data_IF_958127125733
#
_entry.id   IF_958127125733
#
_cell.length_a   1.000
_cell.length_b   1.000
_cell.length_c   1.000
_cell.angle_alpha   90.00
_cell.angle_beta   90.00
_cell.angle_gamma   90.00
#
_symmetry.space_group_name_H-M   'P 1'
#
loop_
_entity.id
_entity.type
_entity.pdbx_description
1 polymer ?
#
# COMPACT_ATOMS: atom_id res chain seq x y z
N UNK A 1 -5.44 -11.49 20.51
CA UNK A 1 -6.52 -11.34 21.82
C UNK A 1 -6.09 -11.33 22.94
N UNK A 2 -6.75 -10.47 23.94
CA UNK A 2 -6.50 -10.26 25.27
C UNK A 2 -7.88 -10.51 25.98
N UNK A 3 -7.71 -11.99 26.57
CA UNK A 3 -9.34 -12.12 27.12
C UNK A 3 -9.75 -11.52 28.50
N UNK A 4 -8.60 -11.36 29.38
CA UNK A 4 -8.85 -10.95 30.24
C UNK A 4 -8.82 -8.86 30.95
N UNK A 5 -8.70 -8.30 29.14
CA UNK A 5 -8.72 -6.93 28.50
C UNK A 5 -7.43 -6.05 29.90
N UNK A 6 -6.30 -6.66 30.15
CA UNK A 6 -5.09 -6.23 30.74
C UNK A 6 -4.21 -5.64 30.27
N UNK A 7 -4.44 -5.99 28.73
CA UNK A 7 -3.00 -5.68 27.87
C UNK A 7 -3.19 -4.14 27.87
N UNK A 8 -2.20 -3.21 27.57
CA UNK A 8 -1.94 -1.81 27.02
C UNK A 8 -2.12 -2.07 25.86
N UNK A 9 -1.25 -2.52 24.63
CA UNK A 9 -1.92 -1.74 23.24
C UNK A 9 -1.41 -3.86 22.77
N UNK A 10 -2.69 -3.57 21.81
CA UNK A 10 -2.65 -5.00 20.67
C UNK A 10 -1.52 -4.77 19.93
N UNK A 11 -1.21 -3.87 18.83
CA UNK A 11 -0.22 -3.75 18.20
C UNK A 11 0.50 -2.77 18.38
N UNK A 12 1.33 -2.39 18.86
CA UNK A 12 2.81 -0.70 18.81
C UNK A 12 3.49 -1.55 17.99
N UNK A 13 3.62 -0.39 16.94
CA UNK A 13 4.46 0.07 15.91
C UNK A 13 4.92 1.60 16.37
N UNK A 14 6.26 1.09 17.53
CA UNK A 14 6.83 1.43 17.82
C UNK A 14 8.74 0.90 17.75
N UNK A 15 8.34 0.71 16.34
CA UNK A 15 9.67 -0.18 16.38
C UNK A 15 10.14 0.62 14.77
N UNK A 16 11.07 0.79 14.13
CA UNK A 16 12.13 1.35 13.08
C UNK A 16 11.59 1.38 11.79
N UNK A 17 11.93 2.13 10.93
CA UNK A 17 11.29 2.80 9.74
C UNK A 17 10.54 1.61 9.71
N UNK A 18 8.70 1.99 9.58
CA UNK A 18 7.61 1.55 9.33
C UNK A 18 7.14 1.87 7.88
N UNK A 19 7.17 1.38 7.18
CA UNK A 19 6.99 1.16 5.75
C UNK A 19 6.02 0.19 5.23
N UNK A 20 5.18 -0.13 6.26
CA UNK A 20 4.28 -1.81 5.49
C UNK A 20 3.16 -1.52 5.25
N UNK A 21 2.64 -2.30 4.50
CA UNK A 21 1.11 -3.22 4.07
C UNK A 21 0.98 -4.69 5.05
N UNK A 22 -0.42 -3.94 6.06
CA UNK A 22 -0.52 -4.84 6.95
C UNK A 22 -2.19 -4.76 6.70
N UNK A 23 -2.12 -6.11 6.64
CA UNK A 23 -3.95 -6.09 6.39
C UNK A 23 -4.70 -7.57 7.09
N UNK A 24 -5.82 -7.94 7.10
CA UNK A 24 -6.71 -9.28 7.60
C UNK A 24 -6.38 -9.30 9.17
N UNK A 25 -6.58 -8.04 9.99
CA UNK A 25 -6.33 -8.30 11.46
C UNK A 25 -6.95 -8.19 12.25
N UNK A 26 -7.77 -8.57 13.49
CA UNK A 26 -8.38 -8.74 14.23
C UNK A 26 -7.56 -8.29 15.63
N UNK A 27 -7.87 -7.28 16.42
CA UNK A 27 -7.48 -6.78 18.03
C UNK A 27 -8.47 -7.00 18.73
N UNK A 28 -8.69 -7.79 19.80
CA UNK A 28 -9.55 -8.12 20.65
C UNK A 28 -8.70 -7.49 22.05
N UNK A 29 -9.98 -6.74 23.02
CA UNK A 29 -9.32 -6.63 24.11
C UNK A 29 -8.10 -5.07 23.95
N UNK A 30 -7.13 -5.02 25.49
CA UNK A 30 -6.44 -3.94 25.24
C UNK A 30 -6.74 -2.79 26.01
N UNK A 31 -6.10 -1.51 26.20
CA UNK A 31 -6.14 -0.27 26.47
C UNK A 31 -6.35 0.60 25.18
N UNK A 32 -5.34 -0.22 23.87
CA UNK A 32 -5.36 0.66 22.93
C UNK A 32 -5.42 -0.70 22.11
N UNK A 33 -5.98 -0.91 20.56
CA UNK A 33 -6.04 -1.50 19.78
C UNK A 33 -4.68 -1.54 19.19
N UNK A 34 -4.16 -0.28 18.53
CA UNK A 34 -3.47 -0.22 17.22
C UNK A 34 -2.65 1.34 18.13
N UNK A 35 -1.36 1.34 17.95
CA UNK A 35 -0.99 2.26 18.61
C UNK A 35 0.36 3.15 17.43
N UNK A 36 0.30 4.10 16.84
CA UNK A 36 1.42 4.54 16.28
C UNK A 36 2.27 5.55 17.65
N UNK A 37 3.23 5.47 17.31
CA UNK A 37 4.37 6.61 18.02
C UNK A 37 5.32 7.21 16.89
N UNK A 38 5.83 8.45 17.20
CA UNK A 38 7.08 8.96 16.13
C UNK A 38 7.96 8.37 16.16
N UNK A 39 8.50 7.51 14.80
CA UNK A 39 9.52 7.30 14.65
C UNK A 39 10.31 7.30 14.01
N UNK A 40 11.45 7.12 13.06
CA UNK A 40 12.23 7.28 12.21
C UNK A 40 11.69 6.91 10.81
N UNK A 41 10.56 7.62 10.21
CA UNK A 41 10.07 7.80 8.33
C UNK A 41 9.00 6.39 8.90
N UNK A 42 8.05 6.91 9.59
CA UNK A 42 6.86 5.69 9.57
C UNK A 42 5.48 6.45 9.42
N UNK A 43 5.01 5.54 8.31
CA UNK A 43 3.45 5.55 8.00
C UNK A 43 2.95 3.77 7.46
N UNK A 44 2.76 3.29 8.40
CA UNK A 44 2.11 2.12 7.90
C UNK A 44 0.88 2.01 7.39
N UNK A 45 0.52 1.42 6.41
CA UNK A 45 -1.01 1.45 5.49
C UNK A 45 -1.77 -0.10 6.29
N UNK A 46 -2.70 0.32 6.79
CA UNK A 46 -3.82 -0.51 7.44
C UNK A 46 -5.31 -0.73 6.40
N UNK A 47 -5.40 -2.33 6.08
CA UNK A 47 -6.45 -2.77 5.45
C UNK A 47 -6.93 -3.98 6.05
N UNK A 48 -8.53 -3.85 6.28
CA UNK A 48 -9.71 -5.02 6.20
C UNK A 48 -9.00 -5.33 7.76
N UNK A 49 -8.93 -4.15 8.94
CA UNK A 49 -8.80 -4.76 10.75
C UNK A 49 -10.39 -4.27 11.54
N UNK A 50 -10.15 -5.62 12.17
CA UNK A 50 -11.20 -5.16 12.96
C UNK A 50 -10.64 -4.96 14.72
N UNK A 51 -10.74 -4.07 15.14
CA UNK A 51 -10.63 -3.59 16.68
C UNK A 51 -12.34 -3.78 17.47
N UNK A 52 -12.15 -4.31 18.42
CA UNK A 52 -12.82 -4.28 19.00
C UNK A 52 -12.32 -4.67 20.84
N UNK A 53 -12.95 -4.16 21.70
CA UNK A 53 -13.05 -4.51 23.18
C UNK A 53 -11.92 -3.31 24.24
N UNK A 54 -11.91 -2.04 23.08
CA UNK A 54 -10.41 -1.64 23.61
C UNK A 54 -11.18 -0.22 24.68
N UNK A 55 -10.10 -0.48 25.62
CA UNK A 55 -10.45 0.21 27.12
C UNK A 55 -10.23 1.90 26.62
N UNK A 56 -9.44 2.45 26.11
CA UNK A 56 -8.91 4.05 25.61
C UNK A 56 -9.13 4.37 24.77
N UNK A 57 -9.11 3.61 23.45
CA UNK A 57 -8.83 3.74 22.00
C UNK A 57 -8.81 2.73 21.14
N UNK A 58 -9.47 2.70 20.01
CA UNK A 58 -9.06 1.85 18.83
C UNK A 58 -7.90 1.77 17.91
N UNK A 59 -8.04 3.19 17.69
CA UNK A 59 -6.33 3.31 17.38
C UNK A 59 -6.04 4.58 18.09
N UNK A 60 -4.92 4.53 18.01
CA UNK A 60 -4.32 6.15 18.91
C UNK A 60 -2.89 6.21 17.87
N UNK A 61 -2.82 7.49 17.38
CA UNK A 61 -1.54 8.37 16.76
C UNK A 61 -1.00 9.35 18.01
N UNK A 62 0.25 8.94 18.12
CA UNK A 62 0.58 9.87 18.92
C UNK A 62 1.93 10.55 18.63
N UNK A 63 2.04 11.99 18.05
CA UNK A 63 3.19 12.10 16.97
C UNK A 63 3.24 10.88 15.63
N UNK A 64 2.18 10.35 15.75
CA UNK A 64 2.36 9.28 14.81
C UNK A 64 1.48 9.24 13.30
N UNK A 65 1.85 8.77 12.52
CA UNK A 65 0.69 8.25 11.15
C UNK A 65 0.70 7.37 10.68
N UNK A 66 -0.34 7.17 9.91
CA UNK A 66 -1.10 5.87 9.32
C UNK A 66 -2.50 6.59 8.35
N UNK A 67 -2.42 5.56 7.24
CA UNK A 67 -3.16 5.40 6.19
C UNK A 67 -3.94 4.04 6.40
N UNK A 68 -5.41 4.04 6.47
CA UNK A 68 -6.16 2.99 7.02
C UNK A 68 -7.63 2.98 6.05
N UNK A 69 -7.78 2.07 5.90
CA UNK A 69 -8.88 1.82 4.63
C UNK A 69 -9.75 0.53 5.41
N UNK A 70 -10.51 0.12 5.30
CA UNK A 70 -11.69 -0.71 5.86
C UNK A 70 -11.49 -1.16 7.66
N UNK A 71 -11.34 0.01 8.11
CA UNK A 71 -11.08 -0.31 9.54
C UNK A 71 -12.56 -0.75 9.92
N UNK A 72 -12.83 -1.70 10.73
CA UNK A 72 -14.13 -1.97 11.49
C UNK A 72 -13.21 -1.92 12.60
N UNK A 73 -14.60 -0.67 13.70
CA UNK A 73 -14.47 -0.73 15.43
C UNK A 73 -15.49 -0.63 16.05
N UNK A 74 -15.63 -1.58 16.73
CA UNK A 74 -16.89 -1.57 17.48
C UNK A 74 -15.96 -1.86 19.23
N UNK A 75 -16.45 -0.22 19.61
CA UNK A 75 -15.72 -0.09 21.12
C UNK A 75 -16.75 1.33 21.38
N UNK A 76 -16.80 1.26 22.51
CA UNK A 76 -17.77 2.36 23.63
C UNK A 76 -16.36 3.33 23.75
N UNK A 77 -15.00 3.39 23.90
CA UNK A 77 -13.84 4.33 23.50
C UNK A 77 -14.24 4.64 21.74
N UNK A 78 -13.53 6.31 21.89
CA UNK A 78 -13.04 6.34 20.32
C UNK A 78 -12.22 5.18 19.74
N UNK A 79 -12.90 5.22 18.20
CA UNK A 79 -12.40 4.10 17.57
C UNK A 79 -10.80 5.33 16.79
N UNK A 80 -10.69 5.81 16.57
CA UNK A 80 -9.44 6.91 16.53
C UNK A 80 -9.44 8.30 17.48
N UNK A 81 -7.86 8.07 18.34
CA UNK A 81 -7.68 9.27 18.51
C UNK A 81 -6.25 9.68 18.11
N UNK A 82 -6.05 11.90 17.64
CA UNK A 82 -5.08 11.64 17.57
C UNK A 82 -4.38 12.74 18.38
N UNK A 83 -3.23 12.78 18.95
CA UNK A 83 -2.34 13.53 19.78
C UNK A 83 -0.90 13.96 19.40
N UNK A 84 -0.60 14.91 19.90
CA UNK A 84 0.47 15.68 19.33
C UNK A 84 0.59 16.36 17.79
N UNK A 85 1.20 16.91 17.42
CA UNK A 85 1.09 17.69 15.90
C UNK A 85 1.23 16.99 15.27
N UNK A 86 2.70 16.38 14.86
CA UNK A 86 3.31 15.01 14.26
C UNK A 86 1.77 14.66 13.46
N UNK A 87 0.92 13.92 14.76
CA UNK A 87 -0.04 12.99 14.26
C UNK A 87 -0.65 13.36 12.22
N UNK A 88 -0.89 12.56 12.08
CA UNK A 88 -1.58 12.27 10.77
C UNK A 88 -2.28 11.24 10.59
N UNK A 89 -3.85 11.15 10.20
CA UNK A 89 -4.35 10.11 9.86
C UNK A 89 -5.00 10.38 8.76
N UNK A 90 -5.44 8.96 7.60
CA UNK A 90 -5.87 8.84 6.66
C UNK A 90 -7.24 7.94 7.21
N UNK A 91 -8.77 7.82 7.04
CA UNK A 91 -9.42 6.83 7.04
C UNK A 91 -10.44 6.69 5.63
N UNK A 92 -10.44 5.65 5.39
CA UNK A 92 -11.71 5.50 4.37
C UNK A 92 -12.11 3.97 4.58
N UNK A 93 -13.44 4.59 3.81
CA UNK A 93 -13.93 3.08 3.52
C UNK A 93 -14.37 2.47 4.74
N UNK A 94 -14.76 2.71 5.99
CA UNK A 94 -14.58 2.29 7.14
C UNK A 94 -16.17 2.22 8.21
N UNK A 95 -16.28 1.47 9.23
CA UNK A 95 -17.44 1.64 10.09
C UNK A 95 -17.41 1.54 11.46
N UNK A 96 -17.30 2.76 12.12
CA UNK A 96 -17.23 2.65 13.25
C UNK A 96 -18.64 2.64 13.96
N UNK A 97 -18.55 1.62 14.96
CA UNK A 97 -20.06 1.60 15.31
C UNK A 97 -19.37 0.87 16.88
N UNK A 98 -20.60 0.63 17.91
CA UNK A 98 -20.37 0.93 19.26
C UNK A 98 -20.90 1.88 19.77
N UNK A 99 -20.04 2.85 19.78
CA UNK A 99 -19.76 3.76 20.49
C UNK A 99 -20.45 4.48 21.88
N UNK A 100 -20.68 5.59 22.12
CA UNK A 100 -21.27 5.84 23.68
C UNK A 100 -21.68 7.12 23.65
N UNK A 101 -22.52 7.68 24.27
CA UNK A 101 -23.33 9.27 24.00
C UNK A 101 -22.45 10.41 23.96
N UNK A 102 -21.62 10.19 25.17
CA UNK A 102 -20.19 10.70 25.85
C UNK A 102 -19.22 10.96 25.02
N UNK A 103 -19.21 10.01 23.84
CA UNK A 103 -18.02 9.74 23.27
C UNK A 103 -17.87 10.08 21.49
N UNK A 104 -16.86 10.50 20.85
CA UNK A 104 -16.65 10.72 20.01
C UNK A 104 -16.20 9.93 19.02
N UNK A 105 -16.40 9.34 17.97
CA UNK A 105 -15.79 8.66 17.54
C UNK A 105 -14.25 8.25 16.91
N UNK A 106 -14.42 9.72 16.12
CA UNK A 106 -12.84 10.30 15.85
C UNK A 106 -12.63 11.15 17.26
N UNK A 107 -11.69 11.54 17.26
CA UNK A 107 -11.20 12.72 18.38
C UNK A 107 -9.68 12.81 17.78
N UNK A 108 -9.54 14.61 17.09
CA UNK A 108 -8.88 15.23 17.17
C UNK A 108 -7.95 16.25 17.92
N UNK A 109 -7.19 16.18 18.81
CA UNK A 109 -6.40 16.73 20.08
C UNK A 109 -5.34 17.41 19.22
N UNK A 110 -4.69 17.00 18.33
CA UNK A 110 -3.72 17.66 17.77
C UNK A 110 -3.19 17.25 16.24
N UNK A 111 -2.30 17.66 15.93
CA UNK A 111 -2.64 16.48 13.85
C UNK A 111 -3.29 16.83 13.02
N UNK A 112 -3.27 15.81 12.27
CA UNK A 112 -4.41 16.27 10.76
C UNK A 112 -5.30 14.93 10.45
N UNK A 113 -6.15 15.11 10.25
CA UNK A 113 -7.32 13.64 9.58
C UNK A 113 -7.82 14.04 8.16
N UNK A 114 -7.63 13.02 7.01
CA UNK A 114 -8.91 12.99 5.91
C UNK A 114 -9.47 12.13 6.43
N UNK A 115 -10.85 12.08 6.25
CA UNK A 115 -11.85 10.83 6.47
C UNK A 115 -12.75 10.91 5.45
N UNK A 116 -13.21 9.55 4.75
CA UNK A 116 -13.96 9.72 3.58
C UNK A 116 -14.71 8.37 3.78
N UNK A 117 -16.05 8.20 3.66
CA UNK A 117 -16.78 7.55 3.24
C UNK A 117 -16.68 6.47 4.62
N UNK A 118 -16.85 7.13 5.59
CA UNK A 118 -17.01 6.51 6.47
C UNK A 118 -18.74 6.35 7.33
N UNK A 119 -19.23 5.20 8.24
CA UNK A 119 -20.29 5.06 9.19
C UNK A 119 -20.18 5.02 10.36
N UNK A 120 -21.06 6.00 10.63
CA UNK A 120 -20.77 6.07 12.15
C UNK A 120 -22.26 5.58 13.27
N UNK A 121 -22.15 4.82 14.07
CA UNK A 121 -23.00 4.47 14.66
C UNK A 121 -22.51 4.18 16.57
N UNK A 122 -23.69 4.83 17.51
CA UNK A 122 -23.98 4.35 18.77
C UNK A 122 -22.93 5.44 19.16
N UNK A 123 -22.45 6.53 18.85
CA UNK A 123 -21.22 7.54 19.26
C UNK A 123 -21.74 8.97 19.50
N UNK A 124 -21.90 9.80 20.38
CA UNK A 124 -22.35 11.14 20.40
C UNK A 124 -22.18 11.84 18.85
N UNK A 125 -20.98 12.10 19.40
CA UNK A 125 -20.40 12.53 17.70
C UNK A 125 -19.19 11.62 16.93
N UNK A 126 -19.44 12.10 15.45
CA UNK A 126 -18.56 11.37 14.69
C UNK A 126 -17.21 11.59 14.50
N UNK A 127 -17.23 13.42 14.68
CA UNK A 127 -15.87 13.72 14.59
C UNK A 127 -15.76 14.88 15.77
N UNK A 128 -14.62 15.00 16.53
CA UNK A 128 -14.61 16.14 17.53
C UNK A 128 -13.11 16.50 17.74
N UNK A 129 -12.91 17.67 17.08
CA UNK A 129 -11.69 18.54 16.52
C UNK A 129 -11.79 20.33 17.65
N UNK A 130 -11.41 20.44 19.22
CA UNK A 130 -11.42 20.85 19.53
C UNK A 130 -12.47 21.05 19.97
N UNK A 131 -13.57 22.53 19.56
CA UNK A 131 -14.86 22.90 19.91
C UNK A 131 -15.66 22.73 19.08
N UNK A 132 -15.18 22.11 17.76
CA UNK A 132 -15.89 21.45 16.81
C UNK A 132 -16.57 19.95 16.41
N UNK A 133 -17.60 20.23 16.40
CA UNK A 133 -18.39 18.63 16.39
C UNK A 133 -18.88 18.55 15.06
N UNK A 134 -19.00 17.49 14.43
CA UNK A 134 -19.31 16.76 12.95
C UNK A 134 -20.11 15.67 13.26
N UNK A 135 -21.43 15.48 12.98
CA UNK A 135 -22.54 14.38 13.27
C UNK A 135 -23.13 13.02 12.28
N UNK A 136 -23.25 12.38 11.95
CA UNK A 136 -23.62 11.32 11.13
C UNK A 136 -22.23 10.75 10.18
N UNK A 137 -23.13 10.16 9.28
CA UNK A 137 -22.06 8.93 8.29
C UNK A 137 -21.20 10.46 7.66
N UNK A 138 -20.00 9.95 7.23
CA UNK A 138 -19.36 11.01 7.02
C UNK A 138 -18.71 10.81 5.62
N UNK A 139 -19.10 11.25 4.71
CA UNK A 139 -18.66 11.94 3.22
C UNK A 139 -17.59 12.33 2.57
N UNK A 140 -16.86 12.84 3.25
CA UNK A 140 -15.64 13.55 3.13
C UNK A 140 -15.85 14.69 3.99
N UNK A 141 -14.61 14.62 4.92
CA UNK A 141 -13.93 15.01 6.11
C UNK A 141 -12.12 15.43 5.65
N UNK A 142 -12.02 16.74 6.39
CA UNK A 142 -10.96 17.23 6.43
C UNK A 142 -10.56 18.14 7.55
N UNK A 143 -9.45 17.54 8.14
CA UNK A 143 -9.57 18.26 9.77
C UNK A 143 -9.06 19.83 9.35
N UNK A 144 -8.56 20.15 8.14
CA UNK A 144 -8.45 21.50 8.20
C UNK A 144 -8.11 22.22 6.30
N UNK A 145 -8.34 23.27 5.97
CA UNK A 145 -8.39 23.86 4.90
C UNK A 145 -7.40 23.31 3.84
N UNK A 146 -8.34 22.48 2.52
CA UNK A 146 -7.30 22.35 1.93
C UNK A 146 -6.83 22.81 1.09
N UNK A 147 -5.24 22.59 0.45
CA UNK A 147 -4.57 23.35 -0.46
C UNK A 147 -4.79 22.76 -1.91
N UNK A 148 -4.79 23.51 -3.04
CA UNK A 148 -5.22 23.70 -3.84
C UNK A 148 -4.42 24.67 -5.27
N UNK A 149 -4.52 23.81 -6.06
CA UNK A 149 -3.53 24.08 -7.47
C UNK A 149 -4.06 25.81 -7.63
N UNK A 150 -5.20 25.83 -7.82
CA UNK A 150 -5.82 27.15 -8.49
C UNK A 150 -7.31 27.40 -7.60
N UNK A 151 -8.25 28.33 -7.78
CA UNK A 151 -9.40 28.57 -6.71
C UNK A 151 -10.18 27.36 -7.86
N UNK A 152 -10.02 26.98 -9.14
CA UNK A 152 -10.66 26.33 -10.04
C UNK A 152 -10.94 24.67 -9.69
N UNK A 153 -9.76 24.53 -8.63
CA UNK A 153 -9.77 23.13 -8.52
C UNK A 153 -10.53 22.78 -7.37
N UNK A 154 -11.70 21.87 -7.19
CA UNK A 154 -12.35 21.21 -6.57
C UNK A 154 -11.77 21.39 -5.26
N UNK A 155 -12.16 21.49 -3.91
CA UNK A 155 -12.04 21.39 -2.96
C UNK A 155 -12.16 19.97 -1.66
N UNK A 156 -12.42 19.21 -2.71
CA UNK A 156 -12.98 17.70 -2.62
C UNK A 156 -11.80 16.67 -3.28
N UNK A 157 -11.70 15.76 -3.06
CA UNK A 157 -10.85 14.52 -3.12
C UNK A 157 -11.51 13.99 -4.35
N UNK A 158 -9.93 13.23 -5.36
CA UNK A 158 -11.03 12.47 -7.04
C UNK A 158 -12.01 11.55 -6.60
N UNK A 159 -12.15 10.61 -5.61
CA UNK A 159 -12.70 9.42 -4.74
C UNK A 159 -12.81 8.52 -6.10
N UNK A 160 -11.40 8.36 -6.19
CA UNK A 160 -11.66 6.90 -7.35
C UNK A 160 -12.12 5.67 -6.88
N UNK A 161 -12.36 5.22 -7.72
CA UNK A 161 -13.20 3.61 -7.07
C UNK A 161 -11.76 2.62 -6.68
N UNK A 162 -11.86 2.51 -5.51
CA UNK A 162 -10.98 1.70 -5.46
C UNK A 162 -11.00 -0.22 -5.76
N UNK A 163 -10.68 -1.22 -6.29
CA UNK A 163 -11.02 -2.15 -6.44
C UNK A 163 -10.16 -3.34 -5.26
N UNK A 164 -11.21 -4.00 -4.76
CA UNK A 164 -10.59 -4.43 -3.80
C UNK A 164 -9.67 -5.60 -4.37
N UNK A 165 -8.39 -6.11 -3.79
CA UNK A 165 -7.13 -7.30 -3.98
C UNK A 165 -8.13 -8.75 -4.27
N UNK A 166 -7.94 -9.49 -5.55
CA UNK A 166 -8.67 -10.64 -5.84
C UNK A 166 -8.69 -11.50 -4.62
N UNK A 167 -9.13 -12.09 -3.84
CA UNK A 167 -8.81 -13.21 -2.74
C UNK A 167 -8.90 -14.74 -3.97
N UNK A 168 -7.78 -15.15 -3.44
CA UNK A 168 -7.17 -16.38 -3.39
C UNK A 168 -7.45 -17.23 -2.30
N UNK A 169 -7.95 -18.67 -2.68
CA UNK A 169 -7.62 -19.76 -1.64
C UNK A 169 -6.20 -20.71 -2.00
N UNK A 170 -5.58 -21.03 -1.15
CA UNK A 170 -4.51 -21.66 -1.40
C UNK A 170 -4.51 -23.15 -2.04
N UNK A 171 -3.81 -23.61 -2.49
CA UNK A 171 -3.93 -25.05 -3.90
C UNK A 171 -3.36 -25.46 -2.92
N UNK A 172 -3.72 -26.95 -2.42
CA UNK A 172 -3.30 -28.28 -1.80
C UNK A 172 -1.93 -28.27 -2.11
N UNK A 173 -0.58 -28.32 -1.14
CA UNK A 173 0.63 -28.37 -1.73
C UNK A 173 1.06 -29.75 -2.29
N UNK A 174 0.23 -30.50 -2.67
CA UNK A 174 0.43 -31.79 -3.89
C UNK A 174 -0.33 -30.97 -5.32
N UNK A 175 -0.55 -30.03 -5.16
CA UNK A 175 -0.54 -29.54 -6.67
C UNK A 175 0.27 -27.99 -7.32
N UNK A 176 1.22 -28.13 -5.94
CA UNK A 176 2.50 -27.07 -6.35
C UNK A 176 3.20 -27.98 -6.79
N UNK A 177 4.50 -27.31 -7.84
CA UNK A 177 5.51 -27.56 -8.55
C UNK A 177 6.68 -26.43 -8.30
N UNK A 178 8.13 -26.99 -8.05
CA UNK A 178 9.33 -26.57 -8.18
C UNK A 178 9.83 -26.85 -9.36
N UNK A 179 10.87 -25.49 -9.02
CA UNK A 179 12.06 -26.04 -10.69
C UNK A 179 12.86 -27.37 -10.52
N UNK A 180 13.39 -28.26 -11.59
CA UNK A 180 13.84 -28.94 -11.01
C UNK A 180 15.62 -28.99 -11.22
N UNK A 181 15.81 -28.06 -10.29
CA UNK A 181 17.02 -27.92 -9.80
C UNK A 181 17.51 -26.69 -8.67
N UNK A 182 18.87 -26.85 -7.91
CA UNK A 182 19.04 -26.21 -6.47
C UNK A 182 18.48 -24.81 -6.01
N UNK A 183 18.60 -23.91 -7.05
CA UNK A 183 18.57 -23.02 -6.69
C UNK A 183 19.72 -22.33 -5.62
N UNK A 184 21.13 -22.58 -5.99
CA UNK A 184 22.08 -22.04 -5.76
C UNK A 184 22.67 -20.53 -5.86
N UNK A 185 22.04 -19.79 -7.29
CA UNK A 185 22.21 -18.81 -7.94
C UNK A 185 23.77 -18.78 -8.95
N UNK A 186 24.07 -21.03 -9.38
CA UNK A 186 25.11 -21.08 -10.04
C UNK A 186 24.89 -21.32 -11.71
N UNK A 187 23.58 -22.21 -11.43
CA UNK A 187 23.54 -22.88 -12.68
C UNK A 187 22.23 -22.15 -13.36
N UNK A 188 22.43 -22.29 -15.15
CA UNK A 188 21.25 -21.56 -15.12
C UNK A 188 19.64 -22.49 -15.35
N UNK A 189 18.98 -21.75 -14.65
CA UNK A 189 17.48 -22.20 -14.16
C UNK A 189 16.89 -21.92 -15.03
N UNK A 190 16.62 -21.27 -16.21
CA UNK A 190 15.78 -20.70 -16.58
C UNK A 190 14.96 -22.18 -17.70
N UNK A 191 15.31 -22.92 -18.11
CA UNK A 191 15.14 -24.43 -18.54
C UNK A 191 14.11 -25.03 -17.94
N UNK A 192 14.80 -24.80 -16.28
CA UNK A 192 13.90 -26.12 -15.32
C UNK A 192 12.71 -24.95 -14.47
N UNK A 193 12.69 -23.90 -14.58
CA UNK A 193 11.73 -22.87 -14.27
C UNK A 193 10.96 -23.19 -15.27
N UNK A 194 10.89 -22.82 -16.73
CA UNK A 194 9.71 -23.43 -17.89
C UNK A 194 9.23 -24.55 -18.11
N UNK A 195 10.16 -25.77 -17.39
CA UNK A 195 9.43 -26.95 -17.06
C UNK A 195 8.46 -26.67 -16.26
N UNK A 196 8.64 -25.89 -14.87
CA UNK A 196 7.71 -25.76 -13.73
C UNK A 196 6.73 -25.14 -14.66
N UNK A 197 6.69 -23.92 -15.24
CA UNK A 197 5.76 -23.55 -15.64
C UNK A 197 4.60 -23.76 -16.45
N UNK A 198 5.27 -24.78 -17.47
CA UNK A 198 4.31 -26.06 -18.48
C UNK A 198 4.05 -26.98 -17.68
N UNK A 199 4.35 -27.07 -16.54
CA UNK A 199 3.89 -28.29 -15.99
C UNK A 199 1.73 -28.96 -16.15
N UNK A 200 1.67 -27.71 -16.16
CA UNK A 200 -0.14 -27.64 -15.78
C UNK A 200 -0.65 -27.10 -14.44
N UNK A 201 0.34 -27.41 -13.57
CA UNK A 201 -0.01 -27.25 -12.10
C UNK A 201 -0.17 -25.12 -11.92
N UNK A 202 -1.34 -25.19 -10.86
CA UNK A 202 -1.41 -23.79 -10.67
C UNK A 202 -0.53 -23.13 -9.81
N UNK A 203 0.24 -23.42 -8.89
CA UNK A 203 1.31 -22.97 -8.02
C UNK A 203 2.35 -23.36 -8.17
N UNK A 204 3.40 -22.46 -9.15
CA UNK A 204 4.82 -22.99 -8.90
C UNK A 204 5.69 -21.73 -7.86
N UNK A 205 6.55 -22.76 -7.06
CA UNK A 205 7.24 -22.47 -5.96
C UNK A 205 8.29 -22.38 -5.75
N UNK A 206 9.44 -21.65 -5.41
CA UNK A 206 10.88 -21.12 -5.65
C UNK A 206 11.30 -21.43 -3.90
N UNK A 207 11.77 -23.04 -3.44
CA UNK A 207 12.11 -22.93 -2.04
C UNK A 207 14.13 -22.70 -2.00
N UNK A 208 14.11 -22.68 -3.36
CA UNK A 208 15.84 -22.27 -3.75
C UNK A 208 16.62 -20.61 -2.75
N UNK A 209 17.72 -20.39 -2.54
CA UNK A 209 18.02 -19.19 -2.38
C UNK A 209 18.24 -17.76 -3.31
N UNK A 210 18.23 -19.02 -4.61
CA UNK A 210 18.68 -17.90 -5.81
C UNK A 210 18.00 -18.83 -7.14
N UNK A 211 17.33 -18.81 -7.94
CA UNK A 211 17.64 -19.08 -9.37
C UNK A 211 17.94 -18.10 -10.34
N UNK A 212 19.23 -18.40 -10.72
CA UNK A 212 19.87 -17.62 -11.96
C UNK A 212 18.95 -17.63 -13.24
N UNK A 213 18.57 -16.88 -13.97
CA UNK A 213 18.29 -16.96 -15.47
C UNK A 213 18.63 -16.28 -16.44
N UNK A 214 18.28 -16.90 -17.98
CA UNK A 214 19.55 -15.94 -18.99
C UNK A 214 18.45 -15.46 -19.88
N UNK A 215 17.10 -16.15 -19.92
CA UNK A 215 15.99 -16.03 -20.25
C UNK A 215 14.72 -15.09 -19.86
N UNK A 216 13.80 -14.39 -20.78
CA UNK A 216 12.80 -14.14 -20.14
C UNK A 216 11.71 -15.23 -20.27
N UNK A 217 10.99 -15.44 -19.05
CA UNK A 217 10.04 -17.20 -18.94
C UNK A 217 8.43 -16.85 -18.85
N UNK A 218 7.95 -17.33 -19.57
CA UNK A 218 6.26 -17.13 -19.71
C UNK A 218 5.84 -17.45 -19.10
N UNK A 219 4.76 -16.58 -18.06
CA UNK A 219 3.75 -17.56 -17.11
C UNK A 219 1.97 -17.77 -17.91
N UNK A 220 2.33 -18.84 -18.06
CA UNK A 220 0.61 -19.14 -18.71
C UNK A 220 -0.21 -19.41 -17.75
N UNK A 221 -1.49 -19.57 -18.55
CA UNK A 221 -2.73 -19.21 -17.70
C UNK A 221 -3.03 -20.22 -16.85
N UNK A 222 -2.64 -21.69 -17.29
CA UNK A 222 -2.47 -22.39 -16.02
C UNK A 222 -2.13 -21.97 -14.50
N UNK A 223 -0.85 -21.45 -14.59
CA UNK A 223 -0.39 -20.72 -13.29
C UNK A 223 -0.90 -19.35 -13.35
N UNK A 224 -1.64 -19.82 -11.77
CA UNK A 224 -2.10 -18.85 -11.26
C UNK A 224 -1.35 -18.18 -10.08
N UNK A 225 -0.41 -18.96 -9.55
CA UNK A 225 0.40 -18.02 -8.26
C UNK A 225 2.13 -18.81 -8.63
N UNK A 226 2.49 -17.68 -8.48
CA UNK A 226 4.58 -17.96 -7.84
C UNK A 226 4.67 -17.74 -6.77
N UNK A 227 4.75 -18.71 -6.53
CA UNK A 227 5.12 -18.16 -5.09
C UNK A 227 7.01 -18.22 -4.42
N UNK A 228 7.61 -17.06 -4.60
CA UNK A 228 8.83 -17.32 -4.53
C UNK A 228 9.84 -17.46 -2.80
N UNK A 229 8.90 -17.70 -1.55
CA UNK A 229 9.47 -17.59 -0.96
C UNK A 229 10.83 -17.10 -0.27
N UNK A 230 10.64 -15.71 -0.61
CA UNK A 230 11.57 -15.03 -0.48
C UNK A 230 13.41 -15.07 -1.47
N UNK A 231 12.91 -15.62 -2.38
CA UNK A 231 14.10 -15.94 -3.07
C UNK A 231 14.73 -15.21 -4.19
N UNK A 232 15.74 -15.18 -4.41
CA UNK A 232 15.95 -14.46 -5.51
C UNK A 232 16.03 -15.10 -6.74
N UNK A 233 15.35 -14.58 -7.95
CA UNK A 233 15.36 -14.67 -9.58
C UNK A 233 16.54 -13.86 -10.15
N UNK A 234 18.16 -13.91 -10.52
CA UNK A 234 18.78 -13.00 -10.85
C UNK A 234 18.78 -13.18 -12.49
N UNK A 235 19.28 -12.18 -13.15
CA UNK A 235 19.38 -11.43 -14.97
C UNK A 235 19.61 -10.44 -14.56
N UNK A 236 19.97 -9.98 -15.56
CA UNK A 236 19.70 -8.48 -16.36
C UNK A 236 18.67 -7.70 -17.00
N UNK A 237 18.32 -8.75 -17.05
CA UNK A 237 17.09 -8.54 -18.06
C UNK A 237 15.41 -8.79 -17.45
N UNK A 238 14.60 -8.82 -18.48
CA UNK A 238 13.42 -9.32 -18.39
C UNK A 238 12.85 -10.90 -17.59
N UNK A 239 12.65 -10.65 -16.35
CA UNK A 239 12.42 -12.44 -16.20
C UNK A 239 11.05 -13.14 -16.53
N UNK A 240 10.70 -12.32 -16.10
CA UNK A 240 8.74 -13.10 -16.20
C UNK A 240 8.31 -12.23 -17.28
N UNK A 241 7.23 -12.79 -18.01
CA UNK A 241 6.28 -12.47 -19.13
C UNK A 241 4.80 -12.97 -18.65
N UNK A 242 4.29 -11.34 -18.19
CA UNK A 242 2.70 -11.92 -18.00
C UNK A 242 2.00 -11.80 -19.10
N UNK A 243 1.63 -13.29 -19.84
CA UNK A 243 0.77 -13.34 -21.06
C UNK A 243 -0.67 -12.85 -20.71
N UNK A 244 -1.38 -12.42 -21.40
CA UNK A 244 -2.91 -11.89 -22.19
C UNK A 244 -3.72 -13.26 -21.97
N UNK A 245 -4.94 -12.96 -22.27
CA UNK A 245 -6.01 -13.85 -22.88
C UNK A 245 -6.28 -15.04 -21.75
N UNK A 246 -5.99 -14.66 -20.19
CA UNK A 246 -6.69 -15.36 -19.56
C UNK A 246 -7.44 -14.19 -18.55
N UNK A 247 -8.99 -15.21 -17.59
CA UNK A 247 -9.49 -13.99 -17.09
C UNK A 247 -8.92 -14.04 -15.25
N UNK A 248 -9.00 -14.92 -15.22
CA UNK A 248 -8.12 -15.07 -13.71
C UNK A 248 -6.86 -14.24 -13.25
N UNK A 249 -6.77 -13.92 -12.36
CA UNK A 249 -5.66 -12.98 -12.02
C UNK A 249 -4.55 -13.84 -11.46
N UNK A 250 -3.51 -13.29 -11.80
CA UNK A 250 -1.84 -14.07 -11.35
C UNK A 250 -1.52 -13.21 -9.97
N UNK A 251 -1.46 -14.29 -9.32
CA UNK A 251 -0.66 -13.90 -7.81
C UNK A 251 1.02 -14.11 -8.48
N UNK A 252 1.77 -13.27 -7.88
CA UNK A 252 3.36 -13.20 -7.58
C UNK A 252 3.30 -12.55 -6.01
N UNK A 253 4.24 -13.92 -5.49
CA UNK A 253 4.51 -13.44 -3.57
C UNK A 253 5.77 -13.29 -3.79
N UNK A 254 6.54 -12.96 -2.88
CA UNK A 254 7.19 -12.44 -1.59
C UNK A 254 8.74 -13.17 -2.43
N UNK A 255 8.88 -12.39 -3.22
CA UNK A 255 10.56 -12.06 -4.21
C UNK A 255 11.64 -10.98 -4.35
N UNK A 256 12.58 -11.43 -4.38
CA UNK A 256 13.66 -10.13 -4.84
C UNK A 256 14.06 -10.62 -5.83
N UNK A 257 14.02 -9.80 -6.74
CA UNK A 257 14.80 -9.75 -8.19
C UNK A 257 15.91 -8.65 -8.72
N UNK A 258 16.34 -9.09 -9.09
CA UNK A 258 17.59 -7.89 -10.02
C UNK A 258 17.18 -7.43 -11.46
N UNK A 259 17.39 -6.29 -11.57
CA UNK A 259 16.84 -6.06 -12.75
C UNK A 259 15.17 -6.00 -13.09
N UNK A 260 15.01 -5.81 -14.36
CA UNK A 260 13.70 -6.27 -14.31
C UNK A 260 12.39 -7.48 -14.46
N UNK A 261 11.67 -7.25 -13.14
CA UNK A 261 11.42 -8.71 -12.98
C UNK A 261 10.05 -9.19 -13.80
N UNK A 262 8.78 -8.19 -13.86
CA UNK A 262 7.31 -8.62 -14.70
C UNK A 262 7.30 -7.62 -15.65
N UNK A 263 7.30 -7.69 -17.10
CA UNK A 263 6.66 -7.28 -18.18
C UNK A 263 5.43 -8.17 -18.38
N UNK A 264 4.77 -7.05 -17.98
CA UNK A 264 3.03 -7.03 -18.48
C UNK A 264 2.59 -7.45 -19.58
N UNK A 265 2.56 -8.30 -20.65
CA UNK A 265 2.34 -8.28 -22.15
C UNK A 265 0.94 -8.33 -22.90
N UNK A 266 -0.24 -9.27 -21.62
CA UNK A 266 -1.26 -8.89 -21.75
C UNK A 266 -1.91 -8.04 -20.83
N UNK A 267 -3.91 -8.51 -21.10
CA UNK A 267 -4.65 -7.97 -20.15
C UNK A 267 -4.82 -8.35 -18.96
N UNK A 268 -4.07 -9.76 -18.36
CA UNK A 268 -4.57 -10.41 -17.81
C UNK A 268 -4.24 -9.79 -15.99
N UNK A 269 -5.04 -9.81 -15.24
CA UNK A 269 -5.16 -8.95 -13.89
C UNK A 269 -3.95 -9.34 -13.05
N UNK A 270 -3.23 -8.40 -12.51
CA UNK A 270 -1.71 -8.91 -12.20
C UNK A 270 -1.79 -8.48 -10.38
N UNK A 271 -1.24 -9.52 -9.20
CA UNK A 271 -1.17 -9.12 -7.71
C UNK A 271 0.26 -9.07 -7.47
N UNK A 272 0.85 -8.41 -7.63
CA UNK A 272 2.03 -8.29 -6.88
C UNK A 272 1.95 -8.31 -5.16
N UNK A 273 2.75 -8.79 -4.76
CA UNK A 273 2.30 -9.02 -3.20
C UNK A 273 4.17 -9.18 -2.68
N UNK A 274 4.70 -8.43 -1.99
CA UNK A 274 6.09 -8.57 -1.39
C UNK A 274 6.79 -8.53 -2.19
N UNK A 275 6.83 -7.49 -3.34
CA UNK A 275 7.95 -8.04 -4.44
C UNK A 275 8.68 -7.02 -4.45
N UNK A 276 10.20 -7.40 -4.21
CA UNK A 276 11.15 -6.35 -4.70
C UNK A 276 12.31 -6.51 -5.50
N UNK A 277 12.44 -5.57 -6.06
CA UNK A 277 13.02 -5.09 -7.48
C UNK A 277 14.03 -3.94 -6.92
N UNK A 278 15.53 -4.32 -7.81
CA UNK A 278 16.46 -3.44 -7.17
C UNK A 278 16.97 -2.50 -8.67
N UNK A 279 16.41 -3.40 -10.17
CA UNK A 279 16.27 -2.62 -11.11
C UNK A 279 14.83 -2.20 -11.73
N UNK A 280 13.85 -2.40 -11.05
CA UNK A 280 12.66 -2.07 -11.91
C UNK A 280 11.37 -3.41 -11.20
N UNK A 281 10.74 -3.57 -10.19
CA UNK A 281 9.76 -4.74 -10.39
C UNK A 281 9.35 -4.66 -11.60
N UNK A 282 8.62 -3.80 -12.20
CA UNK A 282 7.16 -4.15 -13.26
C UNK A 282 7.66 -2.83 -14.10
N UNK A 283 7.60 -3.88 -15.77
CA UNK A 283 6.93 -3.22 -16.82
C UNK A 283 5.64 -3.25 -17.55
N UNK A 284 4.58 -1.95 -17.78
CA UNK A 284 4.04 -2.17 -18.95
C UNK A 284 4.43 -2.50 -20.30
N UNK A 285 3.96 -3.51 -21.28
CA UNK A 285 4.26 -3.79 -22.36
C UNK A 285 3.09 -4.22 -23.62
N UNK A 286 1.67 -4.34 -22.54
CA UNK A 286 0.43 -4.40 -23.01
C UNK A 286 0.05 -3.44 -24.50
N UNK A 287 0.11 -4.22 -25.49
CA UNK A 287 -0.33 -3.59 -26.74
C UNK A 287 -2.03 -3.24 -27.12
N UNK A 288 -2.75 -4.15 -26.45
CA UNK A 288 -4.04 -3.62 -26.53
C UNK A 288 -4.90 -3.97 -25.18
N UNK A 289 -6.13 -2.99 -24.67
CA UNK A 289 -6.83 -3.16 -23.50
C UNK A 289 -6.10 -2.61 -22.71
N UNK A 290 -7.13 -2.56 -21.39
CA UNK A 290 -6.06 -2.02 -20.11
C UNK A 290 -6.06 -2.95 -19.16
N UNK A 291 -4.31 -2.91 -18.98
CA UNK A 291 -4.59 -4.28 -17.94
C UNK A 291 -4.59 -3.28 -16.08
N UNK A 292 -4.56 -4.80 -15.13
CA UNK A 292 -5.00 -3.90 -14.01
C UNK A 292 -3.88 -4.75 -13.24
N UNK A 293 -2.98 -3.55 -12.44
CA UNK A 293 -2.39 -4.17 -11.58
C UNK A 293 -2.85 -3.80 -9.76
N UNK A 294 -2.64 -4.85 -9.17
CA UNK A 294 -2.70 -4.55 -7.91
C UNK A 294 -1.27 -4.76 -6.91
N UNK A 295 -0.71 -3.78 -6.57
CA UNK A 295 0.28 -3.82 -5.87
C UNK A 295 0.23 -3.45 -4.24
N UNK A 296 0.56 -4.43 -3.88
CA UNK A 296 0.90 -5.13 -2.55
C UNK A 296 2.16 -5.25 -1.27
N UNK A 297 2.84 -3.37 -1.07
CA UNK A 297 4.19 -3.53 -0.16
C UNK A 297 5.49 -3.95 -1.47
N UNK A 298 5.47 -3.37 -2.97
CA UNK A 298 5.92 -3.33 -3.57
C UNK A 298 7.27 -1.90 -3.67
N UNK A 299 8.46 -2.17 -4.46
CA UNK A 299 9.23 -1.23 -4.66
C UNK A 299 9.65 -1.43 -6.27
N UNK A 300 10.16 -0.29 -6.82
CA UNK A 300 10.67 -0.08 -7.82
C UNK A 300 9.77 -0.24 -9.22
N UNK A 301 8.20 0.50 -8.71
CA UNK A 301 7.53 0.41 -10.04
C UNK A 301 6.86 1.93 -10.02
N UNK A 302 7.55 1.99 -10.77
CA UNK A 302 7.91 3.38 -11.59
C UNK A 302 6.82 4.30 -12.37
N UNK A 303 6.68 3.24 -13.27
CA UNK A 303 5.88 3.98 -14.49
C UNK A 303 4.45 3.02 -15.03
N UNK A 304 3.56 3.95 -14.72
CA UNK A 304 2.44 3.23 -15.39
C UNK A 304 1.87 3.82 -16.86
N UNK A 305 1.69 3.03 -17.69
CA UNK A 305 0.80 3.26 -19.02
C UNK A 305 -0.27 2.61 -19.22
N UNK A 306 -1.12 3.31 -20.06
CA UNK A 306 -2.16 3.17 -20.44
C UNK A 306 -3.10 2.02 -19.53
N UNK A 307 -3.10 1.79 -18.31
CA UNK A 307 -3.88 0.85 -17.39
C UNK A 307 -4.07 1.19 -16.26
N UNK A 308 -4.18 0.37 -15.15
CA UNK A 308 -5.42 0.87 -13.72
C UNK A 308 -4.63 0.55 -13.15
N UNK A 309 -4.13 1.20 -11.49
CA UNK A 309 -3.17 0.47 -10.82
C UNK A 309 -3.88 0.92 -9.36
N UNK A 310 -3.62 -0.13 -8.69
CA UNK A 310 -4.05 -0.17 -7.17
C UNK A 310 -3.14 -0.23 -5.91
N UNK A 311 -2.42 0.50 -5.70
CA UNK A 311 -0.80 0.87 -4.62
C UNK A 311 -1.45 0.45 -3.25
N UNK A 312 -0.71 -0.22 -2.73
CA UNK A 312 -1.10 -0.18 -1.20
C UNK A 312 -0.18 0.61 -0.24
N UNK A 313 1.02 0.06 -0.53
CA UNK A 313 2.27 0.31 -0.47
C UNK A 313 3.10 0.28 -1.85
N UNK A 314 3.71 1.29 -1.84
CA UNK A 314 5.16 1.64 -3.16
C UNK A 314 6.53 2.05 -2.74
N UNK A 315 7.36 1.54 -3.01
CA UNK A 315 8.25 2.41 -2.74
C UNK A 315 9.38 2.54 -3.99
N UNK A 316 9.91 3.71 -3.89
CA UNK A 316 11.05 4.59 -4.87
C UNK A 316 12.17 5.45 -4.29
N UNK A 317 12.89 5.09 -4.71
CA UNK A 317 14.06 5.76 -4.72
C UNK A 317 14.95 6.64 -5.72
N UNK A 318 14.49 6.44 -6.39
CA UNK A 318 14.91 7.17 -7.89
C UNK A 318 15.39 8.47 -7.98
N UNK A 319 16.63 8.45 -8.47
CA UNK A 319 17.15 10.01 -8.14
C UNK A 319 16.36 10.90 -9.06
N UNK A 320 15.87 10.39 -10.47
CA UNK A 320 15.46 10.95 -12.13
C UNK A 320 14.00 11.17 -11.74
N UNK A 321 12.92 11.07 -11.12
CA UNK A 321 11.77 10.96 -10.60
C UNK A 321 11.05 9.83 -10.39
N UNK A 322 10.26 9.43 -9.92
CA UNK A 322 9.67 8.53 -9.03
C UNK A 322 8.50 7.83 -9.58
N UNK A 323 7.52 8.53 -9.50
CA UNK A 323 6.40 7.50 -10.59
C UNK A 323 5.67 8.56 -12.10
N UNK A 324 5.85 7.97 -12.47
CA UNK A 324 4.94 8.48 -14.51
C UNK A 324 3.94 7.90 -14.20
N UNK A 325 2.58 8.71 -14.72
CA UNK A 325 1.19 8.39 -14.72
C UNK A 325 1.03 8.99 -16.17
N UNK A 326 1.06 8.01 -17.14
CA UNK A 326 0.80 8.34 -18.46
C UNK A 326 -0.49 7.84 -19.29
N UNK A 327 -1.60 8.79 -19.65
CA UNK A 327 -2.17 7.94 -19.69
C UNK A 327 -3.33 6.84 -18.73
N UNK A 328 -2.62 6.88 -17.59
CA UNK A 328 -3.34 5.70 -16.67
C UNK A 328 -3.86 6.68 -15.40
N UNK A 329 -4.91 5.24 -14.56
CA UNK A 329 -5.36 5.67 -13.91
C UNK A 329 -4.59 5.04 -12.36
N UNK A 330 -3.73 5.69 -11.57
CA UNK A 330 -3.67 5.42 -10.52
C UNK A 330 -4.02 5.66 -9.06
N UNK A 331 -4.83 4.71 -8.14
CA UNK A 331 -5.03 4.87 -6.83
C UNK A 331 -3.69 4.50 -6.06
N UNK A 332 -3.26 5.60 -5.04
CA UNK A 332 -2.02 4.88 -3.72
C UNK A 332 -2.68 5.51 -2.93
N UNK A 333 -2.57 4.24 -1.88
CA UNK A 333 -2.47 4.51 -0.03
C UNK A 333 -1.86 4.68 0.64
N UNK A 334 -0.82 4.31 -0.11
CA UNK A 334 0.53 4.32 0.93
C UNK A 334 1.42 4.90 -0.15
N UNK A 335 2.43 5.63 0.02
CA UNK A 335 4.31 5.69 -0.53
C UNK A 335 5.37 5.52 0.22
N UNK A 336 6.52 5.20 -0.34
CA UNK A 336 7.87 6.02 0.52
C UNK A 336 8.80 6.08 -0.96
N UNK A 337 9.55 7.56 -0.79
CA UNK A 337 10.33 8.76 -1.58
C UNK A 337 11.54 8.38 -1.04
N UNK A 338 12.57 9.08 -1.89
CA UNK A 338 13.76 10.06 -1.21
C UNK A 338 14.10 10.93 -1.96
N UNK A 339 14.88 11.44 -1.67
CA UNK A 339 15.68 12.74 -2.13
C UNK A 339 14.67 13.61 -2.76
N UNK A 340 15.50 14.90 -3.40
CA UNK A 340 14.86 16.15 -3.67
C UNK A 340 14.62 15.94 -5.58
N UNK A 341 13.40 15.28 -5.89
CA UNK A 341 13.20 14.80 -6.87
C UNK A 341 11.27 15.14 -7.22
N UNK A 342 11.02 15.02 -8.26
CA UNK A 342 10.08 14.87 -9.13
C UNK A 342 9.66 13.53 -8.52
N UNK A 343 8.53 13.60 -7.57
CA UNK A 343 7.75 12.67 -7.08
C UNK A 343 6.76 12.04 -8.06
N UNK A 344 5.80 12.42 -8.54
CA UNK A 344 4.68 12.22 -9.36
C UNK A 344 4.35 12.99 -10.52
N UNK A 345 4.98 12.37 -11.86
CA UNK A 345 4.10 13.15 -13.01
C UNK A 345 3.32 12.75 -13.68
N UNK A 346 2.48 13.44 -13.98
CA UNK A 346 1.13 12.97 -14.47
C UNK A 346 1.23 13.64 -15.85
N UNK A 347 0.95 13.02 -16.66
CA UNK A 347 1.15 13.00 -18.33
C UNK A 347 0.15 12.64 -18.72
N UNK A 348 -0.50 13.43 -20.28
CA UNK A 348 -1.15 13.02 -21.08
C UNK A 348 -2.45 12.14 -20.71
N UNK A 349 -3.16 12.84 -19.61
CA UNK A 349 -4.50 12.64 -19.34
C UNK A 349 -4.57 11.69 -18.53
N UNK A 350 -3.64 11.36 -17.44
CA UNK A 350 -3.30 10.29 -16.18
C UNK A 350 -4.30 11.05 -15.42
N UNK A 351 -4.63 9.98 -14.51
CA UNK A 351 -5.45 10.48 -13.16
C UNK A 351 -4.82 9.24 -11.87
N UNK A 352 -3.99 10.78 -10.99
CA UNK A 352 -3.53 10.15 -9.78
C UNK A 352 -3.98 10.78 -8.26
N UNK A 353 -4.43 9.44 -7.47
CA UNK A 353 -5.21 9.71 -6.06
C UNK A 353 -4.22 9.41 -5.38
N UNK A 354 -3.04 10.34 -4.63
CA UNK A 354 -2.42 9.74 -3.58
C UNK A 354 -2.89 9.81 -2.30
N UNK A 355 -3.18 9.27 -1.06
CA UNK A 355 -4.01 9.40 0.23
C UNK A 355 -3.13 9.45 1.16
N UNK A 356 -1.46 8.46 1.34
CA UNK A 356 -0.86 8.95 2.07
C UNK A 356 0.51 8.23 1.52
N UNK A 357 1.35 8.51 2.37
CA UNK A 357 2.93 8.36 1.84
C UNK A 357 3.92 9.10 2.86
N UNK A 358 5.26 9.05 2.99
CA UNK A 358 6.32 9.42 3.27
C UNK A 358 7.32 10.17 2.49
N UNK A 359 7.74 11.50 2.37
CA UNK A 359 8.62 11.60 1.68
C UNK A 359 10.44 11.31 2.53
N UNK A 360 10.99 10.73 2.47
CA UNK A 360 12.16 10.92 3.44
C UNK A 360 13.16 12.11 2.53
N UNK A 361 13.43 13.35 2.33
CA UNK A 361 14.22 14.47 2.14
C UNK A 361 15.36 14.61 3.21
N UNK A 362 16.53 13.69 2.69
CA UNK A 362 17.44 14.43 2.97
C UNK A 362 18.22 15.18 2.27
N UNK A 363 18.96 16.16 2.58
CA UNK A 363 19.71 17.09 1.58
C UNK A 363 21.20 16.93 1.58
N UNK A 364 21.63 17.01 0.86
CA UNK A 364 23.28 16.69 0.31
C UNK A 364 23.93 18.25 0.49
N UNK A 365 22.63 19.57 0.47
CA UNK A 365 22.92 20.51 0.20
C UNK A 365 21.62 21.62 0.44
N UNK A 366 21.98 22.47 1.67
CA UNK A 366 20.34 22.98 2.11
C UNK A 366 19.67 24.45 1.21
N UNK A 367 20.34 24.42 -0.24
CA UNK A 367 19.98 25.52 -0.75
C UNK A 367 19.00 24.59 -2.12
N UNK A 368 19.15 23.95 -3.04
CA UNK A 368 18.39 23.64 -4.09
C UNK A 368 16.96 23.27 -3.96
N UNK A 369 16.31 23.09 -2.70
CA UNK A 369 14.98 22.48 -2.91
C UNK A 369 13.86 23.73 -3.17
N UNK A 370 14.39 25.04 -3.46
CA UNK A 370 13.39 26.16 -3.91
C UNK A 370 13.53 26.53 -5.04
N UNK A 371 14.26 26.26 -6.34
CA UNK A 371 14.53 26.68 -7.79
C UNK A 371 14.14 26.68 -8.82
N UNK A 372 12.81 25.91 -8.68
CA UNK A 372 11.75 25.15 -9.78
C UNK A 372 10.56 25.44 -9.51
N UNK A 373 10.06 25.90 -10.60
CA UNK A 373 8.03 26.15 -10.98
C UNK A 373 7.81 25.16 -10.68
N UNK A 374 7.85 24.22 -9.77
CA UNK A 374 7.60 22.51 -9.92
C UNK A 374 6.57 23.20 -8.16
N UNK A 375 5.26 22.97 -8.34
CA UNK A 375 4.48 23.18 -7.00
C UNK A 375 4.46 21.70 -6.16
N UNK A 376 5.34 21.46 -5.28
CA UNK A 376 4.97 20.54 -4.44
C UNK A 376 5.15 21.57 -2.86
N UNK A 377 3.63 21.17 -2.67
CA UNK A 377 3.36 21.85 -1.37
C UNK A 377 3.73 21.01 -0.19
N UNK A 378 4.60 22.00 0.46
CA UNK A 378 5.42 21.11 1.97
C UNK A 378 4.38 21.01 2.57
N UNK A 379 4.34 19.78 3.34
CA UNK A 379 3.81 19.63 5.02
C UNK A 379 5.00 20.87 5.97
N UNK A 380 4.31 21.52 6.52
CA UNK A 380 5.24 22.56 7.03
C UNK A 380 5.94 22.10 7.93
N UNK A 381 7.01 22.69 8.38
CA UNK A 381 8.04 23.00 9.66
C UNK A 381 7.23 23.82 10.60
N UNK A 382 7.23 22.96 12.11
CA UNK A 382 6.93 23.86 13.25
C UNK A 382 8.33 24.44 13.59
N UNK A 383 8.07 25.38 13.91
CA UNK A 383 8.84 26.24 14.93
C UNK A 383 8.93 25.75 16.49
#
# INVERSE_FOLDING_TARGET
MDPEHKGAVGLDNDIGTVLSYQSNIVVDGFDVGIRMRPYHFTRPTLEHVTIRNQRVAGVQLVDGTASIRKLRSENTVPAMSLTGGGSHAVLLDSELVGGAAGTSAITINAGQAFVRKVTVAGYGHSVKKGTQLVDGNIGEYVSHAPVRFSTATPAKSLDLPVEEVPVRAWDPVTSWVKPNTPGDGVADATAAIRAAMSSGRPTVYFPGYEYRTTAPIDIPCSVKQVQFMFTEVSNSGVKFRVLGGCSDPLFVRDGSMQGIAFDHIGNRPLVMHRIHGSGGAYRNSVATGTPVLFGNMINKVESFHDMRAYLRVTNSESPLGQWTIDNATVWMLGFKSEKTALVFDVINGGTLEVLGGIINQYSQEPASAWAGSLAIIPPYVSY
#
